data_IF_576583758719
#
_entry.id   IF_576583758719
#
_cell.length_a   1.000
_cell.length_b   1.000
_cell.length_c   1.000
_cell.angle_alpha   90.00
_cell.angle_beta   90.00
_cell.angle_gamma   90.00
#
_symmetry.space_group_name_H-M   'P 1'
#
loop_
_entity.id
_entity.type
_entity.pdbx_description
1 polymer ?
#
# COMPACT_ATOMS: atom_id res chain seq x y z
N UNK A 1 30.11 35.45 -69.15
CA UNK A 1 30.53 36.20 -69.89
C UNK A 1 32.02 36.50 -69.45
N UNK A 2 32.65 36.36 -68.19
CA UNK A 2 33.68 36.94 -66.86
C UNK A 2 35.29 36.25 -67.38
N UNK A 3 35.32 35.34 -68.86
CA UNK A 3 36.99 35.65 -69.02
C UNK A 3 36.95 36.62 -69.92
N UNK A 4 38.73 37.00 -69.89
CA UNK A 4 38.98 38.16 -70.48
C UNK A 4 39.42 38.28 -71.73
N UNK A 5 38.75 37.08 -72.88
CA UNK A 5 38.56 37.15 -74.07
C UNK A 5 37.09 36.89 -74.64
N UNK A 6 36.26 36.67 -73.87
CA UNK A 6 34.96 36.35 -74.70
C UNK A 6 34.34 37.84 -74.38
N UNK A 7 34.25 38.85 -74.32
CA UNK A 7 33.81 40.08 -74.43
C UNK A 7 34.01 40.48 -75.98
N UNK A 8 35.13 40.29 -76.01
CA UNK A 8 35.60 40.62 -77.55
C UNK A 8 35.35 39.74 -78.85
N UNK A 9 35.02 38.50 -78.52
CA UNK A 9 34.58 37.56 -79.47
C UNK A 9 33.21 37.73 -79.85
N UNK A 10 32.17 38.04 -78.73
CA UNK A 10 31.15 38.72 -78.45
C UNK A 10 30.48 39.82 -79.54
N UNK A 11 31.31 40.55 -79.61
CA UNK A 11 31.66 41.87 -80.81
C UNK A 11 32.22 41.56 -81.68
N UNK A 12 33.02 40.58 -82.18
CA UNK A 12 33.67 40.13 -83.45
C UNK A 12 32.40 39.39 -83.68
N UNK A 13 31.67 38.53 -83.31
CA UNK A 13 30.93 38.15 -83.85
C UNK A 13 29.56 39.06 -84.48
N UNK A 14 29.20 39.63 -83.50
CA UNK A 14 28.09 40.57 -84.31
C UNK A 14 28.94 41.52 -85.01
N UNK A 15 29.77 41.71 -85.13
CA UNK A 15 30.94 42.62 -86.12
C UNK A 15 30.74 41.90 -87.49
N UNK A 16 31.22 40.60 -87.83
CA UNK A 16 31.50 39.73 -88.97
C UNK A 16 30.16 39.11 -89.28
N UNK A 17 28.87 40.21 -89.31
CA UNK A 17 27.57 39.52 -89.35
C UNK A 17 27.56 39.45 -91.10
N UNK A 18 26.84 38.85 -91.62
CA UNK A 18 26.85 38.79 -93.03
C UNK A 18 25.90 39.40 -94.04
N UNK A 19 25.05 40.45 -93.41
CA UNK A 19 23.83 40.66 -93.71
C UNK A 19 22.62 41.74 -92.43
N UNK A 20 22.65 42.70 -92.96
CA UNK A 20 21.93 43.61 -91.59
C UNK A 20 20.70 42.60 -90.59
N UNK A 21 20.30 41.54 -91.56
CA UNK A 21 19.07 40.83 -90.96
C UNK A 21 20.00 39.94 -90.28
N UNK A 22 21.32 39.15 -90.17
CA UNK A 22 21.84 38.46 -89.60
C UNK A 22 22.61 39.17 -88.10
N UNK A 23 22.63 40.51 -88.44
CA UNK A 23 23.58 41.08 -87.68
C UNK A 23 22.70 41.47 -86.65
N UNK A 24 21.27 41.85 -86.86
CA UNK A 24 20.13 41.76 -86.11
C UNK A 24 19.54 40.49 -85.17
N UNK A 25 19.99 39.44 -85.52
CA UNK A 25 19.34 38.44 -85.31
C UNK A 25 20.69 38.09 -84.26
N UNK A 26 21.84 37.88 -84.40
CA UNK A 26 22.72 37.72 -83.60
C UNK A 26 22.51 38.98 -82.31
N UNK A 27 22.76 40.06 -82.55
CA UNK A 27 22.25 41.04 -81.53
C UNK A 27 20.62 40.52 -80.71
N UNK A 28 19.99 40.39 -81.00
CA UNK A 28 18.72 39.86 -80.15
C UNK A 28 19.26 38.21 -79.31
N UNK A 29 20.27 37.76 -79.93
CA UNK A 29 20.14 36.64 -79.60
C UNK A 29 21.10 36.55 -78.19
N UNK A 30 22.25 37.35 -78.50
CA UNK A 30 23.09 37.72 -77.12
C UNK A 30 22.90 38.42 -76.43
N UNK A 31 21.30 39.27 -76.48
CA UNK A 31 21.01 40.05 -75.73
C UNK A 31 20.01 39.30 -74.66
N UNK A 32 19.92 38.54 -75.17
CA UNK A 32 18.48 37.04 -74.85
C UNK A 32 19.60 36.28 -73.73
N UNK A 33 20.82 35.84 -74.37
CA UNK A 33 21.58 35.15 -73.41
C UNK A 33 22.80 36.09 -71.97
N UNK A 34 22.50 37.13 -72.39
CA UNK A 34 22.85 38.19 -71.42
C UNK A 34 22.01 38.72 -70.11
N UNK A 35 20.58 38.83 -70.73
CA UNK A 35 19.46 38.52 -69.78
C UNK A 35 19.58 37.31 -68.71
N UNK A 36 20.05 36.34 -69.35
CA UNK A 36 19.33 34.96 -68.94
C UNK A 36 20.72 34.69 -67.96
N UNK A 37 21.93 35.10 -68.63
CA UNK A 37 23.16 35.00 -67.38
C UNK A 37 23.26 35.85 -66.28
N UNK A 38 22.27 37.10 -66.03
CA UNK A 38 22.23 38.50 -65.34
C UNK A 38 21.06 37.35 -64.42
N UNK A 39 19.86 36.66 -64.70
CA UNK A 39 18.78 35.94 -64.24
C UNK A 39 19.82 35.04 -63.56
N UNK A 40 20.59 34.34 -63.77
CA UNK A 40 20.92 32.81 -63.34
C UNK A 40 22.06 33.57 -61.89
N UNK A 41 22.79 34.55 -62.60
CA UNK A 41 23.83 35.46 -61.45
C UNK A 41 22.98 35.98 -60.57
N UNK A 42 21.44 36.52 -60.47
CA UNK A 42 20.74 37.34 -59.35
C UNK A 42 20.27 35.64 -58.68
N UNK A 43 19.70 34.64 -59.45
CA UNK A 43 19.29 33.28 -58.50
C UNK A 43 20.64 32.88 -57.41
N UNK A 44 21.49 33.06 -57.98
CA UNK A 44 22.85 32.18 -57.69
C UNK A 44 22.76 33.12 -56.08
N UNK A 45 22.96 34.11 -56.59
CA UNK A 45 22.88 35.17 -55.23
C UNK A 45 22.16 35.03 -54.20
N UNK A 46 20.94 35.47 -54.81
CA UNK A 46 19.92 34.87 -53.72
C UNK A 46 19.62 33.53 -52.91
N UNK A 47 20.41 32.56 -53.77
CA UNK A 47 20.21 31.34 -53.27
C UNK A 47 21.12 31.28 -51.93
N UNK A 48 22.59 32.01 -52.33
CA UNK A 48 23.84 32.36 -51.52
C UNK A 48 23.37 32.91 -50.18
N UNK A 49 22.27 33.78 -50.27
CA UNK A 49 22.45 34.78 -49.01
C UNK A 49 21.39 33.69 -47.99
N UNK A 50 20.12 33.30 -48.65
CA UNK A 50 19.56 32.02 -47.95
C UNK A 50 20.05 31.23 -47.64
N UNK A 51 21.36 30.53 -47.88
CA UNK A 51 22.62 29.60 -47.13
C UNK A 51 23.01 30.04 -46.30
N UNK A 52 23.59 31.57 -46.21
CA UNK A 52 24.02 32.29 -44.92
C UNK A 52 23.09 32.32 -43.87
N UNK A 53 22.25 32.96 -44.53
CA UNK A 53 20.82 32.76 -43.61
C UNK A 53 21.04 31.22 -42.26
N UNK A 54 20.92 30.48 -43.15
CA UNK A 54 20.72 29.08 -42.87
C UNK A 54 21.48 29.33 -41.74
N UNK A 55 23.15 29.29 -42.37
CA UNK A 55 23.92 28.66 -41.74
C UNK A 55 23.97 29.20 -40.37
N UNK A 56 23.83 30.82 -40.02
CA UNK A 56 23.38 31.61 -38.87
C UNK A 56 22.52 31.00 -37.90
N UNK A 57 21.53 30.68 -38.33
CA UNK A 57 20.43 30.11 -37.64
C UNK A 57 20.87 28.53 -37.14
N UNK A 58 21.40 27.75 -37.79
CA UNK A 58 21.75 26.59 -37.58
C UNK A 58 23.02 27.00 -36.12
N UNK A 59 23.71 27.80 -36.43
CA UNK A 59 24.91 28.00 -35.77
C UNK A 59 24.45 28.63 -34.21
N UNK A 60 23.24 29.18 -34.51
CA UNK A 60 22.25 29.82 -33.05
C UNK A 60 21.84 28.37 -32.42
N UNK A 61 21.16 28.08 -32.96
CA UNK A 61 20.68 26.60 -32.63
C UNK A 61 21.48 25.23 -31.68
N UNK A 62 22.82 25.16 -32.39
CA UNK A 62 23.82 24.62 -32.18
C UNK A 62 24.30 25.28 -30.69
N UNK A 63 24.41 26.56 -30.47
CA UNK A 63 24.87 27.14 -29.37
C UNK A 63 23.66 27.21 -28.04
N UNK A 64 22.51 27.33 -28.24
CA UNK A 64 20.91 27.19 -27.44
C UNK A 64 21.24 25.48 -27.02
N UNK A 65 21.18 24.87 -27.73
CA UNK A 65 21.51 23.16 -27.36
C UNK A 65 22.33 22.93 -26.55
N UNK A 66 23.91 23.88 -26.91
CA UNK A 66 25.24 23.27 -25.70
C UNK A 66 24.83 24.10 -24.60
N UNK A 67 24.23 25.35 -24.66
CA UNK A 67 23.66 25.57 -23.41
C UNK A 67 22.51 25.01 -22.72
N UNK A 68 21.48 24.37 -23.22
CA UNK A 68 20.62 23.51 -22.36
C UNK A 68 21.02 22.54 -21.93
N UNK A 69 22.08 21.95 -22.85
CA UNK A 69 22.85 20.41 -22.28
C UNK A 69 23.48 20.64 -20.85
N UNK A 70 24.43 22.08 -20.82
CA UNK A 70 25.33 22.20 -19.41
C UNK A 70 23.91 22.59 -18.64
N UNK A 71 22.73 23.40 -19.05
CA UNK A 71 21.97 23.30 -18.14
C UNK A 71 21.21 22.06 -17.07
N UNK A 72 21.14 20.97 -17.92
CA UNK A 72 20.34 19.85 -17.84
C UNK A 72 21.55 18.94 -17.25
N UNK A 73 23.08 18.86 -17.64
CA UNK A 73 23.88 18.40 -16.65
C UNK A 73 24.45 18.96 -14.79
N UNK A 74 24.02 20.27 -15.06
CA UNK A 74 23.68 20.61 -13.81
C UNK A 74 22.59 20.17 -13.04
N UNK A 75 21.82 20.42 -13.28
CA UNK A 75 20.42 20.01 -12.86
C UNK A 75 20.08 18.98 -12.27
N UNK A 76 20.69 17.65 -12.84
CA UNK A 76 20.60 16.33 -12.91
C UNK A 76 21.88 16.51 -11.71
N UNK A 77 22.87 17.33 -11.28
CA UNK A 77 24.16 16.96 -10.45
C UNK A 77 23.21 17.59 -9.23
N UNK A 78 22.69 18.40 -9.05
CA UNK A 78 21.60 18.95 -7.83
C UNK A 78 20.41 17.82 -7.78
N UNK A 79 19.60 17.20 -8.14
CA UNK A 79 18.89 16.20 -7.94
C UNK A 79 19.80 15.33 -7.16
N UNK A 80 20.59 14.42 -7.24
CA UNK A 80 21.20 13.72 -7.39
C UNK A 80 21.84 13.92 -5.86
N UNK A 81 22.73 15.29 -5.97
CA UNK A 81 22.29 15.65 -4.60
C UNK A 81 21.73 15.71 -3.30
N UNK A 82 20.58 16.07 -3.72
CA UNK A 82 19.07 16.18 -3.49
C UNK A 82 18.89 14.76 -2.34
N UNK A 83 18.85 13.34 -3.67
CA UNK A 83 18.35 12.63 -3.68
C UNK A 83 19.26 11.53 -2.35
N UNK A 84 20.53 12.27 -2.56
CA UNK A 84 21.46 11.28 -1.44
C UNK A 84 21.34 12.06 -0.36
N UNK A 85 21.27 12.95 -0.14
CA UNK A 85 20.67 13.90 1.11
C UNK A 85 19.49 13.65 1.89
N UNK A 86 18.03 13.35 1.20
CA UNK A 86 17.01 12.44 1.54
C UNK A 86 16.89 11.23 2.17
N UNK A 87 17.92 10.21 1.52
CA UNK A 87 18.28 9.23 1.84
C UNK A 87 19.21 8.74 3.02
N UNK A 88 20.06 9.90 3.07
CA UNK A 88 20.83 9.71 4.63
C UNK A 88 20.05 10.03 6.09
N UNK A 89 19.34 11.12 5.47
CA UNK A 89 17.65 11.97 6.49
C UNK A 89 17.27 10.50 6.78
N UNK A 90 16.94 9.97 6.00
CA UNK A 90 16.04 8.85 5.93
C UNK A 90 16.18 8.06 7.03
N UNK A 91 17.47 7.35 6.77
CA UNK A 91 18.03 6.38 7.41
C UNK A 91 18.43 6.86 9.04
N UNK A 92 19.12 8.21 9.25
CA UNK A 92 19.35 8.82 10.33
C UNK A 92 17.61 8.48 11.14
N UNK A 93 16.51 9.40 10.72
CA UNK A 93 15.16 9.15 11.34
C UNK A 93 14.25 8.13 11.65
N UNK A 94 14.94 6.66 10.84
CA UNK A 94 14.54 4.95 11.14
C UNK A 94 15.20 4.70 12.15
N UNK A 95 16.53 5.17 11.77
CA UNK A 95 17.77 4.20 13.15
C UNK A 95 16.89 5.45 14.69
N UNK A 96 17.43 6.49 14.67
CA UNK A 96 16.29 7.24 15.57
C UNK A 96 14.69 6.72 16.12
N UNK A 97 13.77 6.36 15.26
CA UNK A 97 12.60 5.67 15.28
C UNK A 97 12.47 5.05 16.63
N UNK A 98 13.82 3.66 15.66
CA UNK A 98 13.82 2.53 16.66
C UNK A 98 15.06 2.38 17.79
N UNK A 99 15.63 3.21 17.79
CA UNK A 99 16.05 3.83 19.29
C UNK A 99 14.87 4.29 19.91
N UNK A 100 14.37 5.06 19.98
CA UNK A 100 13.05 5.55 20.76
C UNK A 100 11.82 4.45 20.98
N UNK A 101 11.59 3.20 19.96
CA UNK A 101 10.71 2.54 20.50
C UNK A 101 11.42 1.23 21.26
N UNK A 102 12.32 1.04 21.46
CA UNK A 102 13.33 0.58 22.16
C UNK A 102 13.29 0.88 23.38
N UNK A 103 13.54 2.18 23.55
CA UNK A 103 13.43 2.87 25.09
C UNK A 103 11.98 2.65 25.40
N UNK A 104 10.69 3.16 24.36
CA UNK A 104 9.68 3.37 25.21
C UNK A 104 9.10 1.92 25.28
N UNK A 105 9.52 1.09 24.73
CA UNK A 105 9.04 -0.88 25.12
C UNK A 105 10.02 -0.82 26.32
N UNK A 106 10.88 -0.93 26.56
CA UNK A 106 11.63 -0.90 27.99
C UNK A 106 11.27 -0.50 29.21
N UNK A 107 10.62 1.13 29.11
CA UNK A 107 9.94 1.43 29.71
C UNK A 107 8.57 0.86 30.49
N UNK A 108 8.12 0.58 29.35
CA UNK A 108 6.74 0.30 29.35
C UNK A 108 6.72 -1.35 29.95
N UNK A 109 7.73 -2.18 29.72
CA UNK A 109 8.14 -3.18 30.68
C UNK A 109 8.02 -2.91 31.83
N UNK A 110 9.05 -1.64 32.45
CA UNK A 110 9.11 -1.89 33.66
C UNK A 110 8.03 -0.96 34.32
N UNK A 111 6.56 -0.25 33.79
CA UNK A 111 5.82 -0.03 34.39
C UNK A 111 4.63 -1.38 34.80
N UNK A 112 4.43 -2.50 33.68
CA UNK A 112 3.81 -3.45 34.08
C UNK A 112 4.83 -4.73 34.99
N UNK A 113 5.61 -4.34 34.81
CA UNK A 113 6.39 -5.30 35.71
C UNK A 113 6.05 -6.00 37.18
N UNK A 114 5.47 -4.89 37.45
CA UNK A 114 5.28 -5.17 39.36
C UNK A 114 3.69 -5.79 39.16
N UNK A 115 3.23 -5.50 38.67
CA UNK A 115 1.84 -5.98 38.13
C UNK A 115 1.54 -7.51 37.31
N UNK A 116 2.58 -7.39 36.64
CA UNK A 116 2.74 -8.86 36.65
C UNK A 116 3.63 -10.15 37.37
N UNK A 117 4.56 -9.36 38.34
CA UNK A 117 5.23 -9.91 39.37
C UNK A 117 3.88 -10.56 40.18
N UNK A 118 2.98 -9.97 40.39
CA UNK A 118 1.84 -10.05 41.85
C UNK A 118 1.15 -11.58 41.19
N UNK A 119 0.76 -11.09 39.78
CA UNK A 119 -0.31 -12.08 39.14
C UNK A 119 0.51 -13.67 38.78
N UNK A 120 1.87 -13.29 38.73
CA UNK A 120 2.62 -14.62 38.79
C UNK A 120 2.94 -15.67 40.23
N UNK A 121 2.88 -14.72 41.47
CA UNK A 121 3.01 -14.93 42.64
C UNK A 121 1.99 -15.38 43.80
N UNK A 122 0.80 -14.22 43.15
CA UNK A 122 -0.11 -13.82 44.63
C UNK A 122 -1.18 -15.60 44.30
N UNK A 123 -1.25 -15.64 45.44
CA UNK A 123 -2.82 -16.86 45.12
C UNK A 123 -3.78 -15.75 46.21
N UNK A 124 -3.45 -14.58 46.52
CA UNK A 124 -5.18 -13.74 46.85
C UNK A 124 -5.79 -13.36 45.71
N UNK A 125 -6.68 -13.74 46.07
CA UNK A 125 -7.99 -12.78 44.77
C UNK A 125 -7.99 -11.52 44.38
N UNK A 126 -7.69 -10.86 45.83
CA UNK A 126 -8.33 -9.62 45.85
C UNK A 126 -6.80 -8.72 45.32
N UNK A 127 -5.33 -9.46 45.42
CA UNK A 127 -4.30 -8.69 44.65
C UNK A 127 -4.04 -9.10 43.61
N UNK A 128 -5.21 -10.21 43.03
CA UNK A 128 -4.67 -10.58 41.60
C UNK A 128 -5.67 -9.37 41.05
N UNK A 129 -6.87 -9.09 41.36
CA UNK A 129 -7.99 -8.38 40.74
C UNK A 129 -6.93 -7.08 40.92
N UNK A 130 -6.82 -6.13 41.92
CA UNK A 130 -5.80 -5.09 41.70
C UNK A 130 -5.08 -4.99 40.97
N UNK A 131 -4.22 -6.09 40.59
CA UNK A 131 -3.35 -5.95 39.33
C UNK A 131 -3.83 -5.88 38.10
N UNK A 132 -4.93 -6.83 37.80
CA UNK A 132 -5.81 -6.43 36.77
C UNK A 132 -6.34 -4.95 36.24
N UNK A 133 -6.89 -4.52 37.56
CA UNK A 133 -7.21 -3.01 37.55
C UNK A 133 -6.22 -2.52 37.04
N UNK A 134 -5.00 -2.46 37.46
CA UNK A 134 -3.62 -1.44 37.27
C UNK A 134 -3.34 -1.38 35.96
N UNK A 135 -3.44 -2.65 35.70
CA UNK A 135 -3.00 -3.15 33.86
C UNK A 135 -4.21 -2.64 32.90
N UNK A 136 -5.09 -2.52 33.41
CA UNK A 136 -6.23 -2.41 32.55
C UNK A 136 -6.18 -0.87 32.40
N UNK A 137 -6.08 -0.18 33.45
CA UNK A 137 -6.06 1.66 33.39
C UNK A 137 -4.70 1.99 32.67
N UNK A 138 -3.41 0.96 32.51
CA UNK A 138 -2.25 0.91 31.60
C UNK A 138 -2.08 0.83 30.68
N UNK A 139 -3.44 0.12 29.95
CA UNK A 139 -3.51 -0.69 28.28
C UNK A 139 -3.63 0.59 27.52
N UNK A 140 -4.63 1.78 27.37
CA UNK A 140 -4.86 2.55 26.93
C UNK A 140 -3.20 3.45 26.65
N UNK A 141 -2.83 3.42 27.51
CA UNK A 141 -1.50 4.88 27.61
C UNK A 141 -0.25 3.62 26.88
N UNK A 142 -0.22 2.44 26.86
CA UNK A 142 1.02 1.82 25.68
C UNK A 142 0.72 1.46 24.78
N UNK A 143 1.76 2.15 24.19
CA UNK A 143 2.50 1.82 22.19
C UNK A 143 2.82 0.49 21.51
N UNK A 144 3.26 -0.09 22.58
CA UNK A 144 4.40 -0.69 22.30
C UNK A 144 3.26 -2.41 22.25
N UNK A 145 3.46 -2.88 21.27
CA UNK A 145 2.31 -3.83 20.55
C UNK A 145 2.71 -5.04 21.33
N UNK A 146 4.11 -5.67 21.71
CA UNK A 146 4.42 -6.71 22.55
C UNK A 146 3.90 -6.66 24.23
N UNK A 147 4.37 -5.65 24.50
CA UNK A 147 3.83 -5.18 25.79
C UNK A 147 2.21 -5.04 25.85
N UNK A 148 1.79 -4.50 25.47
CA UNK A 148 0.33 -5.22 25.25
C UNK A 148 -0.53 -6.25 25.26
N UNK A 149 0.17 -7.05 24.34
CA UNK A 149 0.12 -8.45 24.22
C UNK A 149 0.42 -9.22 26.06
N UNK A 150 1.73 -8.74 26.12
CA UNK A 150 2.39 -9.46 27.53
C UNK A 150 1.24 -9.20 28.60
N UNK A 151 0.43 -7.88 28.88
CA UNK A 151 -0.21 -7.51 29.80
C UNK A 151 -1.67 -7.89 29.11
N UNK A 152 -1.90 -8.36 28.38
CA UNK A 152 -3.61 -8.93 27.91
C UNK A 152 -3.68 -10.62 28.45
N UNK A 153 -2.27 -11.49 27.69
CA UNK A 153 -1.92 -12.29 28.40
C UNK A 153 -2.17 -12.38 30.12
N UNK A 154 -1.33 -11.81 30.92
CA UNK A 154 -1.45 -11.72 32.20
C UNK A 154 -2.95 -11.56 32.70
N UNK A 155 -3.39 -10.62 32.24
CA UNK A 155 -5.06 -10.38 32.28
C UNK A 155 -5.81 -11.54 32.38
N UNK A 156 -5.79 -12.43 31.19
CA UNK A 156 -5.91 -14.02 30.86
C UNK A 156 -5.56 -14.43 32.00
N UNK A 157 -4.30 -14.67 32.53
CA UNK A 157 -3.43 -15.78 33.17
C UNK A 157 -4.21 -15.57 34.74
N UNK A 158 -4.10 -14.38 35.22
CA UNK A 158 -5.16 -14.09 36.16
C UNK A 158 -6.10 -14.29 36.58
N UNK A 159 -7.34 -14.11 35.43
CA UNK A 159 -8.53 -14.41 35.55
C UNK A 159 -9.04 -15.78 35.99
N UNK A 160 -8.41 -16.41 34.69
CA UNK A 160 -8.52 -17.76 35.09
C UNK A 160 -8.08 -18.44 36.55
N UNK A 161 -6.80 -18.11 37.20
CA UNK A 161 -6.20 -18.42 38.50
C UNK A 161 -7.13 -18.08 39.76
N UNK A 162 -8.16 -16.52 39.42
CA UNK A 162 -9.05 -16.34 40.16
C UNK A 162 -10.46 -17.33 40.22
N UNK A 163 -10.15 -17.38 38.78
CA UNK A 163 -11.54 -19.12 39.03
C UNK A 163 -11.21 -20.20 39.53
N UNK A 164 -9.98 -20.50 39.18
CA UNK A 164 -9.43 -21.99 39.70
C UNK A 164 -9.28 -21.21 41.58
N UNK A 165 -9.55 -20.47 42.29
CA UNK A 165 -8.66 -20.32 43.41
C UNK A 165 -10.89 -20.19 43.86
N UNK A 166 -11.36 -19.78 43.45
CA UNK A 166 -12.91 -19.12 43.62
C UNK A 166 -13.02 -20.86 43.73
N UNK A 167 -13.18 -21.93 42.88
CA UNK A 167 -13.26 -22.91 42.79
C UNK A 167 -12.84 -24.13 44.01
N UNK A 168 -12.06 -23.76 44.71
CA UNK A 168 -11.18 -24.18 45.99
C UNK A 168 -11.66 -23.68 47.60
N UNK A 169 -12.80 -22.95 47.58
CA UNK A 169 -13.35 -22.39 48.50
C UNK A 169 -14.66 -22.84 48.84
N UNK A 170 -15.36 -23.47 47.69
CA UNK A 170 -16.58 -24.04 48.36
C UNK A 170 -16.68 -25.46 48.70
N UNK A 171 -16.62 -26.19 50.05
CA UNK A 171 -17.29 -27.01 50.08
C UNK A 171 -18.62 -27.38 50.27
N UNK A 172 -19.33 -28.13 49.38
CA UNK A 172 -20.06 -28.42 49.13
C UNK A 172 -21.14 -28.42 50.56
N UNK A 173 -22.57 -27.33 49.90
CA UNK A 173 -24.05 -27.52 49.17
C UNK A 173 -24.38 -26.37 48.29
N UNK A 174 -24.79 -27.42 47.00
CA UNK A 174 -25.49 -26.71 45.93
C UNK A 174 -26.49 -26.15 46.09
N UNK A 175 -26.41 -24.47 45.93
CA UNK A 175 -27.15 -23.54 45.19
C UNK A 175 -26.57 -22.38 44.82
N UNK A 176 -26.45 -22.34 43.54
CA UNK A 176 -26.86 -22.80 42.44
C UNK A 176 -27.33 -21.14 41.65
N UNK A 177 -26.13 -20.18 41.38
CA UNK A 177 -26.68 -19.18 40.34
C UNK A 177 -25.44 -19.16 39.03
N UNK A 178 -26.48 -19.48 38.09
CA UNK A 178 -25.32 -19.58 36.62
C UNK A 178 -24.64 -19.00 36.23
N UNK A 179 -23.30 -19.17 35.36
CA UNK A 179 -22.83 -19.48 34.57
C UNK A 179 -23.49 -20.78 34.15
N UNK A 180 -23.88 -21.06 33.10
CA UNK A 180 -24.23 -22.10 32.29
C UNK A 180 -23.51 -23.36 32.21
N UNK A 181 -23.36 -24.53 32.94
CA UNK A 181 -22.33 -25.66 32.96
C UNK A 181 -22.46 -25.84 31.41
N UNK A 182 -21.40 -25.85 30.62
CA UNK A 182 -21.44 -26.00 29.26
C UNK A 182 -22.22 -27.95 28.99
N UNK A 183 -23.18 -27.83 28.59
CA UNK A 183 -23.96 -28.87 27.96
C UNK A 183 -23.27 -29.51 27.40
N UNK A 184 -22.31 -29.34 26.41
CA UNK A 184 -21.70 -30.12 25.25
C UNK A 184 -20.60 -29.44 24.67
N UNK A 185 -19.01 -30.38 24.88
CA UNK A 185 -18.19 -29.78 24.06
C UNK A 185 -17.95 -30.60 22.90
N UNK A 186 -17.04 -29.69 22.24
CA UNK A 186 -16.84 -30.71 20.88
C UNK A 186 -15.35 -29.78 20.71
N UNK A 187 -14.29 -31.04 20.03
CA UNK A 187 -13.61 -30.15 19.54
C UNK A 187 -13.48 -30.26 17.73
N UNK A 188 -13.56 -29.36 17.63
CA UNK A 188 -13.43 -28.79 16.12
C UNK A 188 -12.54 -27.90 15.08
N UNK A 189 -12.36 -28.50 13.47
CA UNK A 189 -11.81 -27.63 12.76
C UNK A 189 -12.55 -26.11 12.80
N UNK A 190 -12.15 -24.93 12.61
CA UNK A 190 -12.46 -23.79 13.00
C UNK A 190 -11.86 -22.90 12.01
N UNK A 191 -12.51 -22.60 10.71
CA UNK A 191 -11.91 -21.60 9.52
C UNK A 191 -13.03 -19.78 9.96
N UNK A 192 -12.45 -19.33 9.05
CA UNK A 192 -12.85 -17.82 9.26
C UNK A 192 -13.83 -17.48 7.98
N UNK A 193 -14.57 -16.48 8.25
CA UNK A 193 -15.01 -15.86 6.39
C UNK A 193 -15.26 -14.70 6.57
N UNK A 194 -15.39 -13.70 5.87
CA UNK A 194 -16.04 -12.18 5.96
C UNK A 194 -16.52 -11.80 5.19
N UNK A 195 -17.63 -10.59 5.37
CA UNK A 195 -18.53 -9.96 4.46
C UNK A 195 -19.94 -11.34 4.10
N UNK A 196 -20.87 -11.60 3.13
CA UNK A 196 -21.83 -11.84 3.15
C UNK A 196 -23.07 -10.68 3.70
N UNK A 197 -24.21 -11.14 4.02
CA UNK A 197 -25.39 -10.55 4.67
C UNK A 197 -26.33 -10.80 5.46
N UNK A 198 -26.81 -12.02 5.36
CA UNK A 198 -27.81 -12.22 6.12
C UNK A 198 -27.68 -13.80 6.46
N UNK A 199 -27.41 -14.73 7.16
CA UNK A 199 -27.17 -15.90 8.32
C UNK A 199 -28.62 -16.68 7.65
N UNK A 200 -28.98 -18.03 8.01
CA UNK A 200 -29.62 -19.09 7.60
C UNK A 200 -31.19 -18.64 8.53
N UNK A 201 -30.78 -18.03 9.75
CA UNK A 201 -31.68 -17.90 10.64
C UNK A 201 -32.41 -16.18 9.66
N UNK A 202 -31.72 -15.78 9.41
CA UNK A 202 -32.20 -14.42 8.46
C UNK A 202 -31.58 -12.96 9.50
N UNK A 203 -30.67 -13.57 10.24
CA UNK A 203 -29.77 -12.41 11.37
C UNK A 203 -29.03 -11.65 10.35
N UNK A 204 -28.41 -10.52 10.94
CA UNK A 204 -26.98 -10.13 10.02
C UNK A 204 -25.93 -10.90 10.97
N UNK A 205 -25.09 -11.19 10.05
CA UNK A 205 -23.73 -11.34 10.49
C UNK A 205 -23.13 -10.26 11.23
N UNK A 206 -22.13 -10.72 12.19
CA UNK A 206 -21.89 -9.86 13.73
C UNK A 206 -20.38 -10.38 14.11
N UNK A 207 -19.73 -9.89 13.93
CA UNK A 207 -18.59 -10.13 15.21
C UNK A 207 -18.57 -8.96 16.15
N UNK A 208 -18.45 -9.51 16.88
CA UNK A 208 -18.76 -9.05 18.21
C UNK A 208 -17.40 -9.85 19.57
N UNK A 209 -17.09 -8.96 19.68
CA UNK A 209 -15.68 -9.66 20.73
C UNK A 209 -16.35 -9.50 22.19
N UNK A 210 -16.91 -8.40 22.64
CA UNK A 210 -17.60 -8.64 23.91
C UNK A 210 -18.93 -9.05 24.25
N UNK A 211 -19.50 -9.03 23.05
CA UNK A 211 -20.60 -9.57 23.26
C UNK A 211 -21.20 -10.85 22.33
N UNK A 212 -22.40 -10.81 21.34
CA UNK A 212 -22.96 -12.14 20.73
C UNK A 212 -22.22 -12.00 19.19
N UNK A 213 -21.34 -12.99 18.95
CA UNK A 213 -21.40 -12.81 17.63
C UNK A 213 -21.76 -14.52 16.39
N UNK A 214 -22.15 -14.10 15.25
CA UNK A 214 -22.42 -14.92 14.88
C UNK A 214 -21.80 -15.95 14.21
N UNK A 215 -22.23 -17.07 14.31
CA UNK A 215 -21.05 -18.50 13.10
C UNK A 215 -21.92 -19.49 12.45
N UNK A 216 -21.42 -20.38 11.40
CA UNK A 216 -21.69 -21.15 10.92
C UNK A 216 -21.69 -22.41 11.20
N UNK A 217 -22.49 -23.42 11.49
CA UNK A 217 -22.56 -25.01 11.79
C UNK A 217 -22.94 -26.04 11.22
N UNK A 218 -22.31 -26.91 11.24
CA UNK A 218 -23.23 -28.38 11.05
C UNK A 218 -24.73 -28.36 12.18
N UNK A 219 -26.21 -28.58 11.58
CA UNK A 219 -26.97 -28.21 12.09
C UNK A 219 -27.70 -29.78 12.70
N UNK A 220 -27.18 -30.39 12.33
CA UNK A 220 -27.04 -32.03 12.55
C UNK A 220 -26.36 -32.31 14.20
N UNK A 221 -25.34 -31.36 14.25
CA UNK A 221 -24.23 -31.47 15.49
C UNK A 221 -24.54 -30.37 16.65
N UNK A 222 -24.69 -29.29 16.32
CA UNK A 222 -24.95 -27.87 16.64
C UNK A 222 -25.84 -27.21 16.43
N UNK A 223 -27.47 -27.26 16.67
CA UNK A 223 -28.51 -26.70 16.52
C UNK A 223 -28.67 -25.39 16.35
N UNK A 224 -29.28 -24.86 15.04
CA UNK A 224 -29.31 -23.32 15.02
C UNK A 224 -30.06 -22.88 16.16
N UNK A 225 -29.54 -21.74 16.47
CA UNK A 225 -29.86 -21.04 17.55
C UNK A 225 -29.37 -21.14 19.24
N UNK A 226 -28.48 -22.09 18.51
CA UNK A 226 -27.99 -23.01 20.20
C UNK A 226 -26.57 -21.58 20.42
N UNK A 227 -26.14 -20.79 22.07
CA UNK A 227 -25.26 -20.54 22.26
C UNK A 227 -23.65 -20.87 22.39
N UNK A 228 -23.05 -20.63 21.73
CA UNK A 228 -21.91 -21.68 22.02
C UNK A 228 -20.90 -20.78 22.39
N UNK A 229 -19.72 -21.23 23.23
CA UNK A 229 -18.21 -20.13 23.38
C UNK A 229 -17.32 -21.18 22.54
N UNK A 230 -16.70 -20.37 21.60
CA UNK A 230 -15.76 -21.00 20.84
C UNK A 230 -14.03 -20.56 21.36
N UNK A 231 -13.47 -21.67 21.78
CA UNK A 231 -12.01 -21.10 22.47
C UNK A 231 -10.86 -20.15 21.64
N UNK A 232 -10.93 -18.82 22.15
CA UNK A 232 -10.29 -17.84 21.17
C UNK A 232 -11.05 -17.07 20.48
N UNK A 233 -12.10 -17.39 20.45
CA UNK A 233 -13.12 -16.36 19.54
C UNK A 233 -13.96 -15.96 20.36
N UNK A 234 -14.45 -16.18 21.10
CA UNK A 234 -15.86 -15.67 22.55
C UNK A 234 -17.38 -16.58 22.24
N UNK A 235 -18.30 -15.87 22.43
CA UNK A 235 -19.26 -15.99 22.88
C UNK A 235 -20.02 -15.61 21.12
N UNK A 236 -20.81 -16.82 20.87
CA UNK A 236 -21.22 -17.25 19.17
C UNK A 236 -23.02 -18.10 19.65
N UNK A 237 -23.64 -16.70 18.61
CA UNK A 237 -24.56 -17.91 17.83
C UNK A 237 -24.65 -19.00 17.01
N UNK A 238 -24.95 -19.74 16.81
CA UNK A 238 -24.82 -21.12 15.66
C UNK A 238 -26.45 -20.25 15.10
N UNK A 239 -25.94 -19.37 13.96
CA UNK A 239 -27.15 -18.46 13.10
C UNK A 239 -26.81 -19.12 11.67
N UNK A 240 -26.17 -19.59 11.17
CA UNK A 240 -25.71 -19.74 10.14
C UNK A 240 -25.29 -21.03 9.34
N UNK A 241 -25.11 -21.41 8.39
CA UNK A 241 -24.98 -23.11 7.49
C UNK A 241 -24.22 -22.82 6.50
N UNK A 242 -23.34 -23.77 6.13
CA UNK A 242 -22.65 -23.32 4.99
C UNK A 242 -22.90 -24.90 4.51
N UNK A 243 -22.25 -25.16 3.12
CA UNK A 243 -22.50 -26.27 2.22
C UNK A 243 -20.74 -26.96 2.38
N UNK A 244 -20.36 -26.11 2.93
CA UNK A 244 -18.85 -26.59 3.62
C UNK A 244 -18.21 -26.82 4.38
N UNK A 245 -19.81 -26.48 5.53
CA UNK A 245 -19.30 -26.66 6.76
C UNK A 245 -20.63 -27.91 7.48
N UNK A 246 -19.73 -29.12 7.00
CA UNK A 246 -20.27 -30.37 7.75
C UNK A 246 -19.14 -30.84 8.52
N UNK A 247 -19.94 -31.82 9.64
CA UNK A 247 -19.51 -32.41 10.41
C UNK A 247 -19.06 -31.75 11.57
N UNK A 248 -17.85 -31.74 12.25
CA UNK A 248 -17.10 -31.25 13.17
C UNK A 248 -16.07 -30.05 12.76
N UNK A 249 -16.56 -28.96 11.58
CA UNK A 249 -16.20 -27.90 11.03
C UNK A 249 -16.98 -26.34 11.48
N UNK A 250 -16.81 -25.33 12.20
CA UNK A 250 -17.69 -24.02 12.28
C UNK A 250 -16.69 -23.42 11.20
N UNK A 251 -17.23 -22.17 11.07
CA UNK A 251 -17.25 -21.10 10.26
C UNK A 251 -16.99 -19.74 11.30
N UNK A 252 -16.07 -18.88 11.82
CA UNK A 252 -16.39 -18.14 12.38
C UNK A 252 -16.22 -16.58 11.22
N UNK A 253 -17.47 -15.96 11.70
CA UNK A 253 -17.25 -14.27 11.24
C UNK A 253 -16.35 -13.26 11.92
N UNK A 254 -15.85 -12.93 10.94
CA UNK A 254 -14.67 -11.60 10.89
C UNK A 254 -15.08 -10.29 10.53
N UNK A 255 -14.47 -9.02 10.69
CA UNK A 255 -15.16 -7.77 10.28
C UNK A 255 -14.46 -7.57 9.16
N UNK A 256 -13.09 -8.10 8.89
CA UNK A 256 -12.04 -8.26 7.61
C UNK A 256 -11.27 -9.33 7.13
N UNK A 257 -11.01 -9.31 6.08
CA UNK A 257 -10.13 -10.06 5.51
C UNK A 257 -8.71 -10.84 5.99
N UNK A 258 -8.31 -9.31 6.65
CA UNK A 258 -6.97 -10.07 6.89
C UNK A 258 -7.02 -10.28 8.41
N UNK A 259 -8.09 -10.24 8.95
CA UNK A 259 -8.24 -10.75 10.29
C UNK A 259 -8.63 -12.41 9.88
N UNK A 260 -9.33 -12.74 8.61
CA UNK A 260 -9.33 -14.07 8.54
C UNK A 260 -8.14 -14.61 8.42
N UNK A 261 -7.18 -13.99 7.80
CA UNK A 261 -5.86 -14.62 7.19
C UNK A 261 -5.24 -14.94 8.97
N UNK A 262 -5.20 -13.78 9.45
CA UNK A 262 -4.76 -14.08 10.56
C UNK A 262 -5.21 -15.37 11.55
N UNK A 263 -6.64 -15.54 11.37
CA UNK A 263 -7.64 -16.64 11.96
C UNK A 263 -6.78 -18.57 11.50
N UNK A 264 -6.57 -18.00 10.25
CA UNK A 264 -6.59 -18.91 9.51
C UNK A 264 -7.19 -20.80 9.59
N UNK A 265 -7.13 -21.59 9.31
CA UNK A 265 -7.47 -23.04 9.92
C UNK A 265 -7.03 -23.28 11.06
N UNK A 266 -7.56 -23.69 12.14
CA UNK A 266 -7.18 -24.25 13.43
C UNK A 266 -8.33 -25.11 14.20
N UNK A 267 -7.46 -25.94 14.71
CA UNK A 267 -8.48 -26.61 16.22
C UNK A 267 -9.02 -25.83 17.12
N UNK A 268 -10.61 -26.09 17.34
CA UNK A 268 -10.90 -24.78 18.62
C UNK A 268 -11.62 -26.08 19.39
N UNK A 269 -12.02 -25.83 20.73
CA UNK A 269 -12.97 -26.45 21.41
C UNK A 269 -14.44 -25.28 21.58
N UNK A 270 -15.45 -25.92 21.14
CA UNK A 270 -16.57 -25.26 21.18
C UNK A 270 -17.62 -25.67 22.17
N UNK A 271 -18.16 -24.89 22.92
CA UNK A 271 -19.24 -25.78 24.23
C UNK A 271 -20.37 -24.82 24.06
N UNK A 272 -21.61 -25.45 24.00
CA UNK A 272 -22.63 -25.40 24.32
C UNK A 272 -23.17 -24.57 25.54
N UNK A 273 -23.33 -23.42 25.38
CA UNK A 273 -23.69 -22.75 26.71
C UNK A 273 -25.30 -23.32 27.17
N UNK A 274 -26.62 -23.16 25.79
CA UNK A 274 -27.57 -23.31 25.97
C UNK A 274 -28.02 -23.77 24.40
N UNK A 275 -29.39 -24.19 23.98
CA UNK A 275 -29.92 -24.80 23.13
C UNK A 275 -31.34 -23.89 22.61
N UNK A 276 -31.19 -23.70 21.59
CA UNK A 276 -32.41 -22.84 21.12
C UNK A 276 -33.36 -23.10 22.14
N UNK A 277 -34.12 -21.56 22.79
CA UNK A 277 -34.97 -21.56 23.31
C UNK A 277 -34.86 -21.45 24.38
N UNK A 278 -33.64 -21.76 25.04
CA UNK A 278 -33.19 -21.72 26.66
C UNK A 278 -32.58 -20.32 26.99
N UNK A 279 -32.63 -19.22 26.20
CA UNK A 279 -31.60 -18.36 26.03
C UNK A 279 -32.78 -17.05 25.44
#
# INVERSE_FOLDING_TARGET
MYKSNMSSNIILSILTSTSLSDFVSRVQSISRLVTVDKEILTDINEKKDKLNDSIERLNSKEQDLRNLKLSIENDLEKITEIQKSQEEALEELNSQKDSVAAIIEENENQLISHSLSIINSSTSTSELQNAIDTLNLLLPQLSSSNVISKANDAIYNANLKIEELNTIVVDKPVIGENMGTSKKTFTMEATAYTGGGITAMGLPVVRDPNGLSTIAVDKSIIPLGSKVYVSGYGVAIASDTGGAIKGNIIDVYLNTYEECVQWGRRTVTVDILAYPGEW
#
